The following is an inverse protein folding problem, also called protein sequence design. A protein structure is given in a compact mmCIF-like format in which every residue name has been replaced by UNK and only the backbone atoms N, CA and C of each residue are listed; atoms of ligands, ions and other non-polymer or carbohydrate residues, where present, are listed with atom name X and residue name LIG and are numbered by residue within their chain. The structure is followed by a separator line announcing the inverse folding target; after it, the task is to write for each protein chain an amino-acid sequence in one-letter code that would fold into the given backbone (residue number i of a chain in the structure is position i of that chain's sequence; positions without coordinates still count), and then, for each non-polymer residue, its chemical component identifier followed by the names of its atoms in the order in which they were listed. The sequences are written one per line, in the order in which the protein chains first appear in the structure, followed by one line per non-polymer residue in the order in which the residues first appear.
data_IF_265721983302
#
_entry.id   IF_265721983302
#
_cell.length_a   1.000
_cell.length_b   1.000
_cell.length_c   1.000
_cell.angle_alpha   90.00
_cell.angle_beta   90.00
_cell.angle_gamma   90.00
#
_symmetry.space_group_name_H-M   'P 1'
#
loop_
_entity.id
_entity.type
_entity.pdbx_description
1 polymer ?
#
# COMPACT_ATOMS: atom_id res chain seq x y z
N UNK A 1 -16.72 37.14 -8.17
CA UNK A 1 -16.93 36.20 -8.43
C UNK A 1 -15.56 35.30 -8.16
N UNK A 2 -14.66 36.07 -8.70
CA UNK A 2 -12.94 35.42 -8.94
C UNK A 2 -12.69 34.62 -7.94
N UNK A 3 -12.64 35.80 -6.45
CA UNK A 3 -12.13 34.89 -5.37
C UNK A 3 -12.42 33.54 -5.18
N UNK A 4 -14.28 32.96 -5.09
CA UNK A 4 -14.78 31.88 -5.25
C UNK A 4 -14.35 31.03 -6.13
N UNK A 5 -14.22 31.66 -7.43
CA UNK A 5 -13.63 30.07 -8.34
C UNK A 5 -11.89 30.52 -7.97
N UNK A 6 -10.62 31.04 -7.79
CA UNK A 6 -9.43 30.55 -7.70
C UNK A 6 -9.72 29.69 -5.90
N UNK A 7 -10.38 30.40 -4.99
CA UNK A 7 -10.33 28.95 -4.07
C UNK A 7 -10.52 27.85 -4.38
N UNK A 8 -11.79 27.50 -4.74
CA UNK A 8 -12.35 26.18 -5.37
C UNK A 8 -11.17 25.61 -6.05
N UNK A 9 -11.13 26.18 -6.78
CA UNK A 9 -9.82 25.58 -7.88
C UNK A 9 -8.70 25.24 -7.21
N UNK A 10 -8.29 26.53 -6.12
CA UNK A 10 -6.72 25.76 -4.95
C UNK A 10 -7.25 24.17 -4.31
N UNK A 11 -8.57 24.60 -3.83
CA UNK A 11 -9.17 23.43 -3.19
C UNK A 11 -8.80 22.06 -4.04
N UNK A 12 -9.65 21.83 -5.39
CA UNK A 12 -10.24 20.77 -5.83
C UNK A 12 -8.14 20.52 -6.57
N UNK A 13 -7.12 21.62 -6.74
CA UNK A 13 -5.99 20.93 -7.13
C UNK A 13 -4.99 20.19 -6.14
N UNK A 14 -5.46 20.33 -4.61
CA UNK A 14 -5.01 19.47 -3.59
C UNK A 14 -5.47 18.26 -3.46
N UNK A 15 -6.61 17.98 -3.86
CA UNK A 15 -7.55 16.94 -3.70
C UNK A 15 -6.68 15.91 -5.04
N UNK A 16 -5.46 15.63 -4.56
CA UNK A 16 -4.18 14.76 -5.76
C UNK A 16 -4.58 13.44 -4.52
N UNK A 17 -5.29 12.42 -5.68
CA UNK A 17 -5.59 11.00 -5.16
C UNK A 17 -4.32 10.30 -5.51
N UNK A 18 -3.28 10.19 -4.76
CA UNK A 18 -2.05 9.33 -5.81
C UNK A 18 -2.78 7.53 -4.83
N UNK A 19 -2.56 7.47 -6.38
CA UNK A 19 -2.87 5.29 -6.43
C UNK A 19 -1.51 4.95 -6.81
N UNK A 20 -0.99 4.38 -5.86
CA UNK A 20 0.04 3.19 -6.22
C UNK A 20 -0.47 1.42 -5.84
N UNK A 21 0.76 0.69 -6.36
CA UNK A 21 1.08 -0.71 -6.24
C UNK A 21 2.09 -1.25 -5.72
N UNK A 22 2.19 -2.37 -4.33
CA UNK A 22 3.19 -3.04 -4.39
C UNK A 22 3.17 -4.23 -4.98
N UNK A 23 4.31 -4.75 -5.29
CA UNK A 23 4.28 -6.30 -5.94
C UNK A 23 5.28 -6.83 -4.93
N UNK A 24 4.99 -8.18 -4.38
CA UNK A 24 5.84 -8.50 -3.01
C UNK A 24 6.06 -10.03 -3.68
N UNK A 25 7.26 -10.97 -3.81
CA UNK A 25 7.33 -12.01 -5.00
C UNK A 25 8.41 -12.82 -3.68
N UNK A 26 7.75 -14.08 -3.40
CA UNK A 26 8.45 -15.00 -2.69
C UNK A 26 9.72 -15.74 -3.58
N UNK A 27 10.88 -15.37 -3.73
CA UNK A 27 11.78 -15.87 -4.24
C UNK A 27 13.06 -16.87 -3.06
N UNK A 28 12.69 -16.91 -2.23
CA UNK A 28 13.14 -17.29 -0.98
C UNK A 28 13.52 -18.76 -1.64
N UNK A 29 14.82 -19.38 -1.43
CA UNK A 29 15.53 -20.54 -1.44
C UNK A 29 14.75 -21.50 -0.73
N UNK A 30 14.97 -22.55 -0.49
CA UNK A 30 14.71 -24.08 0.16
C UNK A 30 13.03 -24.16 -0.09
N UNK A 31 12.53 -23.93 -1.30
CA UNK A 31 10.76 -24.16 -0.80
C UNK A 31 10.67 -23.40 0.52
N UNK A 32 10.99 -22.17 1.24
CA UNK A 32 10.05 -21.67 2.06
C UNK A 32 8.92 -20.55 1.58
N UNK A 33 7.66 -20.98 2.60
CA UNK A 33 6.75 -19.74 1.96
C UNK A 33 7.34 -18.53 2.73
N UNK A 34 6.59 -17.49 2.15
CA UNK A 34 6.97 -16.22 2.57
C UNK A 34 5.66 -15.62 3.29
N UNK A 35 5.29 -15.01 4.61
CA UNK A 35 4.08 -15.17 5.25
C UNK A 35 4.32 -12.80 5.48
N UNK A 36 3.33 -12.48 4.80
CA UNK A 36 2.84 -11.02 4.65
C UNK A 36 2.57 -10.07 5.41
N UNK A 37 2.11 -9.12 6.22
CA UNK A 37 1.62 -8.09 6.70
C UNK A 37 1.36 -7.09 6.34
N UNK A 38 0.39 -6.56 5.99
CA UNK A 38 0.93 -4.84 5.50
C UNK A 38 0.12 -4.52 6.50
N UNK A 39 0.06 -2.61 6.29
CA UNK A 39 -0.71 -1.92 7.01
C UNK A 39 -0.77 -0.41 6.19
N UNK A 40 -1.91 -0.13 6.27
CA UNK A 40 -1.83 1.54 5.57
C UNK A 40 -2.73 2.35 6.83
N UNK A 41 -1.47 3.42 7.33
CA UNK A 41 -1.97 4.22 8.45
C UNK A 41 -2.76 3.06 9.71
N UNK A 42 -3.98 3.29 9.97
CA UNK A 42 -4.21 1.80 11.20
C UNK A 42 -4.77 0.96 10.78
N UNK A 43 -5.49 1.18 8.96
CA UNK A 43 -5.76 -0.17 8.58
C UNK A 43 -4.77 -1.17 8.18
N UNK A 44 -5.19 -2.53 9.08
CA UNK A 44 -4.05 -3.64 8.61
C UNK A 44 -4.97 -4.28 8.01
N UNK A 45 -4.32 -4.85 6.70
CA UNK A 45 -4.65 -5.44 5.82
C UNK A 45 -4.31 -7.37 6.56
N UNK A 46 -5.47 -8.54 5.70
CA UNK A 46 -5.26 -9.45 6.44
C UNK A 46 -3.81 -10.03 6.11
N UNK A 47 -3.06 -11.12 6.99
CA UNK A 47 -1.59 -11.22 6.38
C UNK A 47 -1.88 -12.85 5.72
N UNK A 48 -1.22 -12.49 4.54
CA UNK A 48 -1.15 -13.64 3.59
C UNK A 48 -0.18 -14.74 3.21
N UNK A 49 0.02 -15.92 2.81
CA UNK A 49 1.49 -17.03 2.80
C UNK A 49 1.45 -16.96 1.33
N UNK A 50 2.67 -17.04 1.01
CA UNK A 50 3.02 -17.08 -0.59
C UNK A 50 3.91 -17.90 -0.60
N UNK A 51 3.77 -19.32 -1.87
CA UNK A 51 5.03 -20.44 -2.19
C UNK A 51 6.04 -19.49 -2.82
N UNK A 52 6.58 -20.44 -3.31
CA UNK A 52 7.53 -19.79 -3.75
C UNK A 52 7.44 -19.73 -5.37
N UNK A 53 7.80 -18.41 -5.90
CA UNK A 53 7.16 -18.32 -7.28
C UNK A 53 5.87 -17.66 -7.33
N UNK A 54 5.17 -17.81 -6.17
CA UNK A 54 3.70 -16.71 -6.36
C UNK A 54 4.35 -14.95 -5.53
N UNK A 55 3.50 -14.15 -5.76
CA UNK A 55 3.05 -12.94 -5.21
C UNK A 55 2.10 -12.17 -4.93
N UNK A 56 2.47 -11.29 -4.14
CA UNK A 56 1.43 -10.48 -3.75
C UNK A 56 1.29 -9.24 -4.00
N UNK A 57 0.18 -8.69 -4.45
CA UNK A 57 0.10 -7.33 -4.83
C UNK A 57 -0.77 -6.23 -3.83
N UNK A 58 -0.50 -5.64 -3.92
CA UNK A 58 -1.24 -5.01 -2.83
C UNK A 58 -1.55 -3.23 -3.50
N UNK A 59 -2.44 -2.54 -3.37
CA UNK A 59 -3.06 -1.49 -3.76
C UNK A 59 -2.99 -0.22 -2.53
N UNK A 60 -2.77 0.83 -2.48
CA UNK A 60 -2.65 1.48 -1.84
C UNK A 60 -3.25 3.08 -2.30
N UNK A 61 -3.36 3.93 -1.53
CA UNK A 61 -3.70 5.16 -1.70
C UNK A 61 -3.99 6.08 -0.69
N UNK A 62 -3.21 7.21 -1.09
CA UNK A 62 -2.39 8.01 -0.27
C UNK A 62 -3.73 8.98 0.55
N UNK A 63 -3.98 8.90 1.71
CA UNK A 63 -5.01 9.94 2.32
C UNK A 63 -4.71 12.06 2.11
N UNK A 64 -5.17 12.41 1.99
CA UNK A 64 -5.67 13.64 1.43
C UNK A 64 -4.13 14.65 1.79
N UNK A 65 -3.71 14.26 2.99
CA UNK A 65 -2.69 15.23 3.61
C UNK A 65 -1.11 14.23 3.01
N UNK A 66 -1.28 13.46 2.42
CA UNK A 66 -0.10 12.32 2.19
C UNK A 66 0.59 11.67 3.14
N UNK A 67 0.24 12.06 4.48
CA UNK A 67 0.76 11.29 5.68
C UNK A 67 0.80 9.88 5.60
N UNK A 68 -0.31 8.92 5.38
CA UNK A 68 -0.61 7.68 5.00
C UNK A 68 0.37 6.81 5.26
N UNK A 69 1.52 6.24 5.99
CA UNK A 69 2.46 5.46 6.30
C UNK A 69 1.88 4.25 5.79
N UNK A 70 2.73 3.43 4.92
CA UNK A 70 2.58 2.34 3.70
C UNK A 70 3.75 1.07 4.59
N UNK A 71 3.52 0.04 5.43
CA UNK A 71 4.58 -0.89 5.74
C UNK A 71 4.03 -2.31 5.83
N UNK A 72 4.72 -2.97 5.36
CA UNK A 72 4.73 -4.50 5.42
C UNK A 72 5.99 -4.80 6.35
N UNK A 73 5.29 -6.00 6.95
CA UNK A 73 6.05 -6.80 7.69
C UNK A 73 6.69 -8.32 7.17
N UNK A 74 7.73 -8.50 6.83
CA UNK A 74 8.06 -9.89 6.04
C UNK A 74 8.35 -11.45 6.75
N UNK A 75 8.37 -12.19 6.69
CA UNK A 75 8.78 -13.51 7.92
C UNK A 75 8.27 -14.32 7.05
N UNK A 76 9.58 -15.27 7.42
CA UNK A 76 9.18 -16.92 6.72
C UNK A 76 7.90 -17.41 7.41
N UNK A 77 7.46 -17.85 6.12
CA UNK A 77 5.96 -18.56 6.80
C UNK A 77 6.05 -20.08 7.57
N UNK A 78 5.19 -20.70 8.10
CA UNK A 78 5.07 -21.90 8.42
C UNK A 78 5.71 -23.19 7.35
N UNK A 79 6.62 -23.55 8.13
CA UNK A 79 7.53 -24.97 7.42
C UNK A 79 5.89 -25.70 6.98
#
# INVERSE_FOLDING_TARGET
MNNLSIFLCVVFCMISHVYGDIRIANELKFNKYLWISCFSGDDRMEPVIKKPGEHHRIYFRTNYWGTTRFMCTLRQGPN
#
